data_IF_700015876060
#
_entry.id   IF_700015876060
#
_cell.length_a   1.000
_cell.length_b   1.000
_cell.length_c   1.000
_cell.angle_alpha   90.00
_cell.angle_beta   90.00
_cell.angle_gamma   90.00
#
_symmetry.space_group_name_H-M   'P 1'
#
loop_
_entity.id
_entity.type
_entity.pdbx_description
1 polymer ?
#
# COMPACT_ATOMS: atom_id res chain seq x y z
N UNK A 1 23.32 -31.59 39.44
CA UNK A 1 23.73 -30.17 39.21
C UNK A 1 24.17 -29.80 37.56
N UNK A 2 24.92 -30.84 37.08
CA UNK A 2 25.17 -30.61 35.05
C UNK A 2 23.83 -29.99 34.42
N UNK A 3 22.76 -30.93 34.92
CA UNK A 3 21.09 -30.17 33.88
C UNK A 3 20.57 -28.88 33.56
N UNK A 4 20.85 -28.72 35.41
CA UNK A 4 20.72 -27.09 35.69
C UNK A 4 21.73 -26.04 34.89
N UNK A 5 22.34 -26.26 34.60
CA UNK A 5 23.58 -25.55 33.89
C UNK A 5 23.21 -25.41 32.35
N UNK A 6 22.83 -26.85 32.23
CA UNK A 6 22.70 -26.73 30.34
C UNK A 6 21.00 -25.60 30.35
N UNK A 7 20.44 -26.14 31.19
CA UNK A 7 19.09 -25.28 31.24
C UNK A 7 19.14 -24.13 31.00
N UNK A 8 19.68 -23.47 31.84
CA UNK A 8 20.12 -21.93 31.71
C UNK A 8 20.88 -21.63 30.87
N UNK A 9 21.48 -22.59 30.32
CA UNK A 9 22.45 -21.80 29.12
C UNK A 9 21.43 -21.88 27.76
N UNK A 10 20.80 -23.05 27.54
CA UNK A 10 19.64 -23.00 26.45
C UNK A 10 18.47 -21.92 26.48
N UNK A 11 18.15 -21.44 27.72
CA UNK A 11 17.62 -20.35 28.03
C UNK A 11 18.15 -19.05 27.57
N UNK A 12 19.07 -18.72 27.61
CA UNK A 12 19.99 -17.50 27.48
C UNK A 12 20.70 -17.69 25.93
N UNK A 13 20.25 -18.58 25.09
CA UNK A 13 20.17 -19.16 24.12
C UNK A 13 19.24 -18.54 22.67
N UNK A 14 18.05 -19.17 23.39
CA UNK A 14 16.87 -18.65 23.21
C UNK A 14 16.26 -17.29 23.24
N UNK A 15 16.82 -16.50 24.39
CA UNK A 15 16.42 -15.10 24.16
C UNK A 15 17.85 -14.24 23.93
N UNK A 16 18.60 -14.59 22.99
CA UNK A 16 19.42 -14.01 22.32
C UNK A 16 19.11 -13.91 20.85
N UNK A 17 18.53 -15.12 20.51
CA UNK A 17 18.02 -15.07 19.07
C UNK A 17 16.82 -14.61 18.62
N UNK A 18 15.99 -13.28 19.45
CA UNK A 18 14.96 -12.89 19.28
C UNK A 18 15.00 -11.22 18.68
N UNK A 19 16.35 -10.61 18.93
CA UNK A 19 16.43 -9.51 18.50
C UNK A 19 16.32 -8.94 16.88
N UNK A 20 15.03 -9.24 16.81
CA UNK A 20 14.28 -8.48 15.50
C UNK A 20 14.99 -7.27 15.24
N UNK A 21 16.18 -7.43 14.50
CA UNK A 21 16.26 -5.34 14.12
C UNK A 21 15.28 -5.19 13.03
N UNK A 22 14.23 -3.97 13.64
CA UNK A 22 13.12 -3.24 12.31
C UNK A 22 14.03 -2.52 12.07
N UNK A 23 14.64 -2.69 10.83
CA UNK A 23 15.12 -1.86 9.93
C UNK A 23 15.19 -0.44 9.54
N UNK A 24 15.62 0.25 10.13
CA UNK A 24 15.87 1.68 9.55
C UNK A 24 14.86 2.09 8.43
N UNK A 25 13.65 2.26 8.24
CA UNK A 25 12.97 2.61 7.10
C UNK A 25 13.68 4.38 6.88
N UNK A 26 14.14 4.78 7.04
CA UNK A 26 14.60 6.42 6.87
C UNK A 26 15.78 5.97 6.33
N UNK A 27 16.25 7.59 5.10
CA UNK A 27 16.98 7.94 4.93
C UNK A 27 18.30 8.24 5.47
N UNK A 28 19.75 7.86 5.20
CA UNK A 28 20.38 8.39 5.87
C UNK A 28 20.80 9.79 6.03
N UNK A 29 20.17 10.51 5.52
CA UNK A 29 20.25 11.97 4.94
C UNK A 29 18.92 12.54 4.15
N UNK A 30 18.09 13.19 4.48
CA UNK A 30 17.43 14.26 4.15
C UNK A 30 17.85 15.18 3.07
N UNK A 31 16.86 15.48 1.65
CA UNK A 31 16.93 16.30 0.59
C UNK A 31 16.53 17.71 1.27
N UNK A 32 15.23 17.74 2.44
CA UNK A 32 14.72 18.75 2.61
C UNK A 32 15.09 18.69 4.62
N UNK A 33 15.97 19.98 4.72
CA UNK A 33 16.06 20.38 6.46
C UNK A 33 15.17 20.42 7.42
N UNK A 34 13.88 20.88 6.36
CA UNK A 34 12.47 20.69 7.46
C UNK A 34 11.34 21.24 5.90
N UNK A 35 9.77 21.03 6.65
CA UNK A 35 8.84 20.90 5.96
C UNK A 35 7.97 22.04 5.52
N UNK A 36 8.87 22.92 5.90
CA UNK A 36 8.68 24.40 5.46
C UNK A 36 8.93 24.76 4.19
N UNK A 37 7.76 25.41 3.38
CA UNK A 37 7.48 25.11 2.13
C UNK A 37 7.53 24.20 0.58
N UNK A 38 6.85 22.60 1.89
CA UNK A 38 6.78 21.83 0.95
C UNK A 38 5.16 21.36 1.05
N UNK A 39 5.03 20.66 -0.39
CA UNK A 39 3.23 20.64 -0.67
C UNK A 39 3.36 19.01 0.00
N UNK A 40 2.82 19.00 0.93
CA UNK A 40 2.60 17.29 2.04
C UNK A 40 1.29 17.06 1.43
N UNK A 41 0.91 15.78 0.82
CA UNK A 41 -0.40 15.10 1.30
C UNK A 41 -0.73 13.93 1.75
N UNK A 42 -1.73 13.83 2.43
CA UNK A 42 -1.98 12.20 2.23
C UNK A 42 -1.93 11.12 1.36
N UNK A 43 -1.79 10.04 2.14
CA UNK A 43 -1.89 8.87 1.09
C UNK A 43 -2.37 7.60 1.48
N UNK A 44 -3.50 6.91 0.95
CA UNK A 44 -4.38 6.12 1.29
C UNK A 44 -3.89 5.11 0.29
N UNK A 45 -3.42 3.81 0.26
CA UNK A 45 -3.51 2.71 -0.48
C UNK A 45 -4.30 2.00 -0.43
N UNK A 46 -5.86 2.16 0.09
CA UNK A 46 -6.55 1.11 0.40
C UNK A 46 -7.55 0.12 0.11
N UNK A 47 -7.54 0.52 -1.92
CA UNK A 47 -8.03 0.00 -2.34
C UNK A 47 -7.51 -1.40 -3.05
N UNK A 48 -8.67 -2.56 -2.83
CA UNK A 48 -7.84 -3.89 -3.02
C UNK A 48 -9.45 -4.55 -3.67
N UNK A 49 -8.63 -5.49 -4.62
CA UNK A 49 -9.32 -6.22 -5.94
C UNK A 49 -8.51 -7.75 -5.29
N UNK A 50 -9.98 -9.04 -5.54
CA UNK A 50 -9.73 -9.78 -5.62
C UNK A 50 -8.58 -10.51 -6.84
N UNK A 51 -7.24 -11.39 -5.84
CA UNK A 51 -6.27 -11.78 -7.01
C UNK A 51 -5.04 -10.53 -7.48
N UNK A 52 -5.16 -9.55 -6.41
CA UNK A 52 -3.74 -8.81 -6.39
C UNK A 52 -2.62 -9.40 -5.95
N UNK A 53 -1.82 -8.29 -6.32
CA UNK A 53 -0.15 -8.97 -6.01
C UNK A 53 -0.50 -9.26 -4.17
N UNK A 54 -1.26 -8.95 -3.66
CA UNK A 54 -1.40 -9.04 -2.19
C UNK A 54 -2.36 -10.90 -1.89
N UNK A 55 -2.65 -10.94 -2.97
CA UNK A 55 -4.03 -11.84 -2.96
C UNK A 55 -5.10 -11.81 -1.77
N UNK A 56 -5.28 -10.71 -2.25
CA UNK A 56 -6.64 -10.40 -1.64
C UNK A 56 -7.87 -10.94 -2.36
N UNK A 57 -8.50 -11.34 -1.42
CA UNK A 57 -10.31 -11.98 -1.73
C UNK A 57 -11.36 -11.41 -2.27
N UNK A 58 -11.23 -10.19 -1.79
CA UNK A 58 -12.79 -9.12 -2.34
C UNK A 58 -12.28 -8.11 -2.24
N UNK A 59 -13.26 -7.54 -2.54
CA UNK A 59 -13.13 -6.03 -3.30
C UNK A 59 -13.18 -5.52 -1.77
N UNK A 60 -12.18 -4.29 -1.65
CA UNK A 60 -12.25 -3.50 -0.46
C UNK A 60 -11.86 -1.71 -1.09
N UNK A 61 -12.92 -1.06 -0.07
CA UNK A 61 -13.21 0.57 -0.86
C UNK A 61 -14.11 0.52 -1.89
N UNK A 62 -13.64 -0.35 -2.77
CA UNK A 62 -14.78 -0.15 -4.17
C UNK A 62 -15.73 -0.70 -4.03
N UNK A 63 -16.55 -1.73 -3.18
CA UNK A 63 -17.79 -1.77 -2.44
C UNK A 63 -18.07 -2.08 -1.80
N UNK A 64 -19.26 -2.80 -1.08
CA UNK A 64 -19.64 -2.88 0.22
C UNK A 64 -19.79 -4.66 0.12
N UNK A 65 -19.94 -4.96 1.54
CA UNK A 65 -19.71 -6.77 1.88
C UNK A 65 -18.98 -7.31 0.86
N UNK A 66 -17.33 -6.76 0.51
CA UNK A 66 -16.63 -7.48 -0.04
C UNK A 66 -17.05 -7.63 -2.04
N UNK A 67 -18.24 -7.64 -2.40
CA UNK A 67 -18.63 -7.12 -3.24
C UNK A 67 -17.97 -5.98 -3.88
N UNK A 68 -18.20 -6.26 -6.01
CA UNK A 68 -17.98 -4.81 -6.24
C UNK A 68 -19.78 -5.09 -7.66
N UNK A 69 -20.44 -4.62 -7.99
CA UNK A 69 -21.19 -4.76 -8.83
C UNK A 69 -22.36 -3.57 -8.48
N UNK A 70 -23.63 -3.25 -9.63
CA UNK A 70 -24.21 -2.30 -9.83
C UNK A 70 -24.78 -1.83 -8.53
N UNK A 71 -25.05 -2.92 -7.85
CA UNK A 71 -25.77 -2.70 -5.77
C UNK A 71 -24.96 -2.03 -5.00
N UNK A 72 -23.57 -2.58 -4.98
CA UNK A 72 -22.45 -2.70 -4.16
C UNK A 72 -21.78 -1.70 -4.00
N UNK A 73 -21.09 -1.05 -5.52
CA UNK A 73 -20.42 -0.29 -5.84
C UNK A 73 -20.59 1.12 -5.03
N UNK A 74 -19.94 1.90 -4.19
CA UNK A 74 -19.30 2.90 -3.21
C UNK A 74 -18.85 4.13 -3.93
N UNK A 75 -18.54 3.90 -5.37
CA UNK A 75 -17.75 5.01 -5.89
C UNK A 75 -18.84 5.85 -6.24
N UNK A 76 -18.46 7.41 -6.69
CA UNK A 76 -19.20 7.99 -7.82
C UNK A 76 -18.66 8.14 -9.06
N UNK A 77 -17.11 8.18 -8.85
CA UNK A 77 -16.48 8.03 -10.17
C UNK A 77 -15.78 7.09 -10.37
N UNK A 78 -15.89 6.21 -11.84
CA UNK A 78 -14.74 5.30 -12.65
C UNK A 78 -13.49 5.94 -12.21
N UNK A 79 -12.28 5.39 -11.93
CA UNK A 79 -11.07 5.83 -12.16
C UNK A 79 -10.72 5.78 -13.71
N UNK A 80 -10.21 6.44 -14.15
CA UNK A 80 -9.44 6.33 -15.29
C UNK A 80 -7.64 5.20 -15.12
N UNK A 81 -7.78 4.48 -15.71
CA UNK A 81 -6.73 3.35 -15.75
C UNK A 81 -6.12 3.01 -16.90
N UNK A 82 -5.84 4.04 -17.64
CA UNK A 82 -4.53 4.19 -19.09
C UNK A 82 -3.48 4.00 -18.46
N UNK A 83 -3.35 5.01 -17.65
CA UNK A 83 -1.79 4.88 -17.29
C UNK A 83 -0.85 3.50 -16.50
N UNK A 84 -2.20 2.73 -15.61
CA UNK A 84 -1.80 1.84 -14.89
C UNK A 84 -1.44 0.34 -15.87
N UNK A 85 -0.30 -0.27 -15.87
CA UNK A 85 0.67 -1.25 -15.85
C UNK A 85 -0.43 -2.47 -15.40
N UNK A 86 -1.19 -2.43 -14.85
CA UNK A 86 -2.25 -3.83 -13.99
C UNK A 86 -3.19 -3.43 -13.69
N UNK A 87 -4.56 -3.99 -14.21
CA UNK A 87 -5.57 -3.68 -14.03
C UNK A 87 -6.57 -4.70 -14.07
N UNK A 88 -7.54 -4.94 -13.41
CA UNK A 88 -8.95 -6.06 -13.07
C UNK A 88 -10.21 -5.68 -14.52
N UNK A 89 -10.35 -6.56 -14.43
CA UNK A 89 -11.86 -6.80 -15.31
C UNK A 89 -12.69 -6.72 -13.80
N UNK A 90 -13.48 -5.44 -13.64
CA UNK A 90 -14.87 -5.67 -12.99
C UNK A 90 -16.07 -6.48 -13.64
N UNK A 91 -17.61 -6.81 -13.29
CA UNK A 91 -18.37 -7.19 -13.30
C UNK A 91 -19.32 -5.86 -14.29
N UNK A 92 -18.66 -4.48 -14.19
CA UNK A 92 -19.65 -3.80 -14.69
C UNK A 92 -18.76 -3.40 -16.05
N UNK A 93 -19.84 -2.97 -16.91
CA UNK A 93 -19.52 -2.41 -18.31
C UNK A 93 -19.57 -1.19 -18.70
N UNK A 94 -19.18 -0.30 -19.44
CA UNK A 94 -19.41 1.07 -19.99
C UNK A 94 -20.55 0.93 -21.12
N UNK A 95 -21.34 1.69 -21.52
CA UNK A 95 -22.36 2.22 -22.30
C UNK A 95 -21.86 1.22 -23.86
N UNK A 96 -20.72 1.05 -24.15
CA UNK A 96 -20.04 0.59 -25.26
C UNK A 96 -19.67 -0.79 -25.13
N UNK A 97 -20.16 -1.30 -24.19
CA UNK A 97 -19.74 -2.61 -23.90
C UNK A 97 -18.22 -3.04 -23.45
N UNK A 98 -17.69 -1.73 -23.30
CA UNK A 98 -16.00 -2.05 -22.77
C UNK A 98 -16.34 -2.44 -21.23
N UNK A 99 -15.43 -3.57 -20.42
CA UNK A 99 -15.74 -4.15 -19.90
C UNK A 99 -14.91 -2.51 -18.42
N UNK A 100 -15.72 -2.15 -17.48
CA UNK A 100 -14.83 -1.35 -16.65
C UNK A 100 -13.67 -1.95 -15.83
N UNK A 101 -12.33 -1.56 -16.03
CA UNK A 101 -11.35 -1.37 -15.03
C UNK A 101 -10.87 -1.37 -14.14
N UNK A 102 -10.07 -1.90 -12.96
CA UNK A 102 -9.74 -1.04 -11.51
C UNK A 102 -8.37 -1.82 -11.37
N UNK A 103 -7.86 -0.45 -11.13
CA UNK A 103 -6.09 -0.51 -9.94
C UNK A 103 -6.84 -1.84 -8.66
N UNK A 104 -5.79 -2.21 -7.72
CA UNK A 104 -5.28 -2.72 -6.53
C UNK A 104 -4.04 -1.61 -6.53
N UNK A 105 -4.42 -1.07 -5.11
CA UNK A 105 -3.20 -0.30 -4.84
C UNK A 105 -2.23 -1.51 -4.26
N UNK A 106 -2.68 -2.46 -3.71
CA UNK A 106 -1.64 -3.29 -3.50
C UNK A 106 -0.70 -3.92 -4.58
N UNK A 107 -0.72 -3.35 -5.68
CA UNK A 107 0.25 -3.82 -6.53
C UNK A 107 1.21 -2.34 -6.31
N UNK A 108 2.66 -2.74 -6.76
CA UNK A 108 3.65 -1.45 -6.85
C UNK A 108 3.40 -1.20 -7.60
N UNK A 109 3.16 -1.45 -9.09
CA UNK A 109 2.82 -0.83 -10.41
C UNK A 109 2.05 0.52 -10.34
N UNK A 110 0.58 -0.13 -9.50
CA UNK A 110 -0.28 1.08 -8.98
C UNK A 110 0.37 2.29 -8.21
N UNK A 111 1.29 1.92 -6.96
CA UNK A 111 1.52 3.27 -6.31
C UNK A 111 2.80 3.96 -7.20
N UNK A 112 3.67 3.08 -7.99
CA UNK A 112 4.65 3.48 -9.01
C UNK A 112 4.21 4.87 -9.99
N UNK A 113 2.89 4.78 -10.04
CA UNK A 113 1.85 5.56 -11.11
C UNK A 113 1.38 6.75 -10.52
N UNK A 114 1.06 6.51 -9.08
CA UNK A 114 0.56 7.63 -8.10
C UNK A 114 1.27 8.22 -7.80
N UNK A 115 2.79 8.17 -7.37
CA UNK A 115 3.96 8.54 -6.99
C UNK A 115 4.62 9.34 -8.05
N UNK A 116 4.38 8.93 -9.37
CA UNK A 116 4.79 9.77 -10.70
C UNK A 116 4.28 11.05 -10.80
N UNK A 117 2.53 10.75 -10.82
CA UNK A 117 1.92 12.26 -10.99
C UNK A 117 1.82 13.34 -9.66
N UNK A 118 2.50 12.66 -8.59
CA UNK A 118 2.63 13.58 -7.08
C UNK A 118 3.63 14.16 -8.03
N UNK A 119 4.93 13.64 -8.28
CA UNK A 119 6.36 14.45 -8.73
C UNK A 119 5.81 15.55 -9.73
N UNK A 120 4.77 14.87 -11.10
CA UNK A 120 4.71 15.56 -11.93
C UNK A 120 4.15 16.58 -11.59
N UNK A 121 3.34 16.85 -10.39
CA UNK A 121 2.21 17.66 -9.92
C UNK A 121 2.70 18.89 -8.86
N UNK A 122 4.01 18.08 -8.94
CA UNK A 122 4.52 19.49 -7.76
C UNK A 122 4.38 19.04 -6.04
N UNK A 123 3.83 18.13 -5.70
CA UNK A 123 3.89 17.32 -4.44
C UNK A 123 5.20 17.03 -3.86
N UNK A 124 5.81 17.53 -2.72
CA UNK A 124 6.94 17.67 -2.39
C UNK A 124 7.34 15.84 -1.58
N UNK A 125 6.07 15.52 -1.09
CA UNK A 125 5.95 14.52 -0.07
C UNK A 125 4.78 14.11 0.21
N UNK A 126 4.54 12.24 0.84
CA UNK A 126 3.41 11.88 0.91
C UNK A 126 3.56 10.97 2.78
N UNK A 127 2.40 11.60 3.26
CA UNK A 127 1.76 10.76 4.80
C UNK A 127 1.30 9.62 4.29
N UNK A 128 1.88 8.86 4.80
CA UNK A 128 1.38 7.38 4.63
C UNK A 128 1.07 7.03 6.48
N UNK A 129 -0.31 6.09 6.28
CA UNK A 129 -1.19 5.66 7.85
C UNK A 129 0.21 5.03 8.58
N UNK A 130 0.31 5.32 9.71
CA UNK A 130 0.69 5.02 11.12
C UNK A 130 2.51 6.02 11.20
N UNK A 131 1.87 6.86 10.73
CA UNK A 131 2.76 8.19 10.95
C UNK A 131 4.39 8.19 9.73
N UNK A 132 4.28 7.29 8.82
CA UNK A 132 5.47 7.19 7.85
C UNK A 132 5.28 7.93 6.65
N UNK A 133 6.01 8.78 6.46
CA UNK A 133 6.19 10.03 5.65
C UNK A 133 7.55 9.41 4.28
N UNK A 134 7.35 9.56 2.72
CA UNK A 134 8.18 9.77 2.01
C UNK A 134 8.10 10.83 1.12
N UNK A 135 9.36 11.62 0.58
CA UNK A 135 9.47 12.56 0.47
C UNK A 135 9.88 12.29 -1.09
N UNK A 136 9.52 12.64 -2.20
CA UNK A 136 9.47 12.71 -3.61
C UNK A 136 10.59 13.01 -4.60
#
# INVERSE_FOLDING_TARGET
>A
MKYRNLMIILCLHLLLTNISYGGDKHGESSRYLSYHSLVMTGYQGWFHVPGDENNNKSWVHWGHGGKFDAQNCTIDLIPDTREYKKTYDTPLEFENGEKVKLFSSSDKSTTDVHFKWMRQYGIDGAFMGDGYFRLI
#
